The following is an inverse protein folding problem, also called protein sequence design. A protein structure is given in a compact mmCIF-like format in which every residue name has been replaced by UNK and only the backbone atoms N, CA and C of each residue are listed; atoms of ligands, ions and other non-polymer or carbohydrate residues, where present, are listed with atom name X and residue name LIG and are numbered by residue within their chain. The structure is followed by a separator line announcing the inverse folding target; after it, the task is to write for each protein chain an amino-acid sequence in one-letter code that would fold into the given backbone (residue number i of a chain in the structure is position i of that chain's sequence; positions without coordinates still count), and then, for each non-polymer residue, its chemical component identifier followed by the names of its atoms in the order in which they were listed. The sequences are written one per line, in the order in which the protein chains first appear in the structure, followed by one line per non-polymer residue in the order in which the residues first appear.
data_IF_839586722586
#
_entry.id   IF_839586722586
#
_cell.length_a   1.000
_cell.length_b   1.000
_cell.length_c   1.000
_cell.angle_alpha   90.00
_cell.angle_beta   90.00
_cell.angle_gamma   90.00
#
_symmetry.space_group_name_H-M   'P 1'
#
loop_
_entity.id
_entity.type
_entity.pdbx_description
1 polymer ?
#
# COMPACT_ATOMS: atom_id res chain seq x y z
N UNK A 1 -21.54 11.53 16.13
CA UNK A 1 -22.43 11.85 14.92
C UNK A 1 -22.32 10.78 14.49
N UNK A 2 -24.23 10.68 13.62
CA UNK A 2 -23.90 9.92 12.86
C UNK A 2 -22.88 9.95 11.64
N UNK A 3 -21.97 8.62 11.60
CA UNK A 3 -21.31 8.41 10.32
C UNK A 3 -21.76 9.01 9.32
N UNK A 4 -21.56 9.88 8.52
CA UNK A 4 -21.73 10.45 6.67
C UNK A 4 -21.79 9.36 5.81
N UNK A 5 -23.68 9.59 5.57
CA UNK A 5 -23.49 8.29 4.42
C UNK A 5 -22.48 8.00 3.59
N UNK A 6 -22.00 7.19 3.11
CA UNK A 6 -20.74 6.35 2.60
C UNK A 6 -21.28 6.77 1.00
N UNK A 7 -20.48 7.67 -0.01
CA UNK A 7 -20.78 8.15 -1.21
C UNK A 7 -19.79 7.02 -2.11
N UNK A 8 -19.74 6.12 -3.30
CA UNK A 8 -18.98 5.67 -4.06
C UNK A 8 -19.35 6.05 -5.14
N UNK A 9 -17.94 6.65 -5.99
CA UNK A 9 -18.35 6.47 -7.12
C UNK A 9 -17.74 5.34 -8.05
N UNK A 10 -18.36 4.81 -8.80
CA UNK A 10 -18.14 3.40 -9.56
C UNK A 10 -18.22 4.01 -11.11
N UNK A 11 -16.67 3.81 -11.25
CA UNK A 11 -16.30 4.29 -12.59
C UNK A 11 -16.58 3.14 -14.12
N UNK A 12 -17.42 3.62 -14.81
CA UNK A 12 -17.66 2.01 -15.66
C UNK A 12 -17.12 2.18 -16.82
N UNK A 13 -16.61 1.58 -17.42
CA UNK A 13 -15.89 1.03 -19.11
C UNK A 13 -16.56 0.69 -19.59
N UNK A 14 -17.33 -0.20 -19.12
CA UNK A 14 -18.65 -1.04 -20.19
C UNK A 14 -20.12 -1.01 -19.40
N UNK A 15 -20.85 -0.57 -19.28
CA UNK A 15 -22.25 -0.29 -19.08
C UNK A 15 -22.77 -2.00 -19.41
N UNK A 16 -22.49 -2.33 -20.06
CA UNK A 16 -23.46 -3.80 -20.46
C UNK A 16 -22.77 -4.65 -20.10
N UNK A 17 -21.16 -4.82 -19.77
CA UNK A 17 -20.70 -6.16 -19.26
C UNK A 17 -20.09 -6.33 -17.47
N UNK A 18 -20.22 -5.51 -16.78
CA UNK A 18 -20.18 -4.80 -15.27
C UNK A 18 -20.84 -4.74 -14.53
N UNK A 19 -21.74 -5.98 -14.29
CA UNK A 19 -22.77 -5.79 -13.19
C UNK A 19 -22.21 -6.36 -12.08
N UNK A 20 -20.98 -7.44 -12.19
CA UNK A 20 -20.67 -8.18 -11.07
C UNK A 20 -19.25 -6.61 -10.22
N UNK A 21 -18.97 -5.94 -10.85
CA UNK A 21 -18.71 -4.27 -10.29
C UNK A 21 -19.88 -3.65 -9.69
N UNK A 22 -20.66 -3.16 -9.88
CA UNK A 22 -21.76 -2.83 -9.16
C UNK A 22 -22.41 -3.60 -7.91
N UNK A 23 -22.41 -5.05 -8.23
CA UNK A 23 -22.82 -5.85 -7.31
C UNK A 23 -21.89 -5.72 -5.90
N UNK A 24 -20.44 -6.01 -6.03
CA UNK A 24 -19.90 -5.55 -5.29
C UNK A 24 -19.52 -4.13 -4.58
N UNK A 25 -19.85 -3.28 -5.62
CA UNK A 25 -20.32 -1.57 -5.10
C UNK A 25 -21.50 -1.44 -4.08
N UNK A 26 -22.72 -2.42 -4.27
CA UNK A 26 -23.48 -2.14 -3.40
C UNK A 26 -23.12 -3.14 -2.14
N UNK A 27 -22.27 -3.88 -2.12
CA UNK A 27 -22.22 -4.37 -0.85
C UNK A 27 -21.39 -3.75 0.22
N UNK A 28 -20.67 -2.64 -0.45
CA UNK A 28 -19.52 -1.80 0.53
C UNK A 28 -20.67 -0.65 0.93
N UNK A 29 -21.85 -0.45 0.64
CA UNK A 29 -22.81 1.04 0.40
C UNK A 29 -24.05 -0.18 1.62
N UNK A 30 -24.09 -0.66 1.98
CA UNK A 30 -25.15 -1.46 2.29
C UNK A 30 -25.62 -0.97 4.12
N UNK A 31 -24.52 0.15 4.61
CA UNK A 31 -25.12 0.79 5.34
C UNK A 31 -26.41 1.57 5.49
N UNK A 32 -26.86 2.42 6.71
CA UNK A 32 -27.98 2.89 6.42
C UNK A 32 -27.49 4.05 5.66
N UNK A 33 -28.20 4.27 4.52
CA UNK A 33 -28.22 5.20 3.46
C UNK A 33 -26.99 5.67 2.55
N UNK A 34 -26.44 4.36 2.21
CA UNK A 34 -25.36 4.73 1.29
C UNK A 34 -26.10 4.58 -0.67
N UNK A 35 -24.98 5.13 -0.90
CA UNK A 35 -25.73 6.21 -2.58
C UNK A 35 -24.23 5.38 -3.24
N UNK A 36 -24.68 5.11 -4.42
CA UNK A 36 -23.48 4.73 -6.03
C UNK A 36 -23.66 5.68 -6.79
N UNK A 37 -22.85 6.49 -7.82
CA UNK A 37 -22.37 7.39 -8.38
C UNK A 37 -22.17 6.46 -9.56
N UNK A 38 -22.64 5.56 -10.47
CA UNK A 38 -22.85 5.09 -11.09
C UNK A 38 -21.55 5.59 -12.95
N UNK A 39 -20.92 6.11 -12.88
CA UNK A 39 -20.12 7.17 -13.97
C UNK A 39 -20.02 6.13 -15.25
N UNK A 40 -20.65 6.40 -16.32
CA UNK A 40 -19.57 6.75 -17.43
C UNK A 40 -18.69 7.48 -18.30
N UNK A 41 -17.71 7.43 -18.51
CA UNK A 41 -17.12 9.07 -19.36
C UNK A 41 -17.03 8.44 -20.82
N UNK A 42 -17.81 9.76 -21.45
CA UNK A 42 -17.69 9.99 -22.88
C UNK A 42 -16.33 10.71 -23.17
N UNK A 43 -15.03 10.14 -23.76
CA UNK A 43 -13.96 11.11 -24.37
C UNK A 43 -14.41 11.28 -26.05
N UNK A 44 -13.99 12.35 -26.42
CA UNK A 44 -13.72 12.55 -27.66
C UNK A 44 -13.34 11.63 -28.90
N UNK A 45 -12.09 10.81 -28.34
CA UNK A 45 -11.81 9.56 -29.25
C UNK A 45 -12.87 8.09 -29.19
N UNK A 46 -13.98 8.25 -28.42
CA UNK A 46 -14.51 7.06 -28.25
C UNK A 46 -16.07 7.16 -29.13
N UNK A 47 -16.39 6.10 -29.51
CA UNK A 47 -17.44 5.63 -30.21
C UNK A 47 -18.59 6.17 -29.72
N UNK A 48 -19.62 6.75 -30.06
CA UNK A 48 -21.11 6.94 -29.57
C UNK A 48 -21.54 5.84 -29.32
N UNK A 49 -22.18 6.27 -27.77
CA UNK A 49 -23.13 4.64 -26.79
C UNK A 49 -24.23 5.57 -26.84
N UNK A 50 -25.04 4.94 -27.84
CA UNK A 50 -26.40 5.84 -27.80
C UNK A 50 -27.08 5.37 -26.28
N UNK A 51 -26.69 3.87 -26.61
CA UNK A 51 -27.82 3.15 -24.81
C UNK A 51 -27.13 3.23 -23.78
N UNK A 52 -25.96 4.00 -23.60
CA UNK A 52 -24.98 3.85 -22.89
C UNK A 52 -25.81 4.11 -21.09
N UNK A 53 -26.65 5.28 -21.48
CA UNK A 53 -27.82 5.74 -20.50
C UNK A 53 -28.84 4.66 -19.72
N UNK A 54 -29.15 3.77 -21.16
CA UNK A 54 -30.06 2.49 -20.72
C UNK A 54 -29.07 1.78 -20.55
N UNK A 55 -28.02 1.54 -20.35
CA UNK A 55 -27.28 -0.28 -19.74
C UNK A 55 -26.71 0.79 -18.18
N UNK A 56 -26.62 2.12 -18.58
CA UNK A 56 -26.41 2.13 -16.69
C UNK A 56 -27.42 2.04 -16.11
N UNK A 57 -28.73 2.56 -16.78
CA UNK A 57 -30.12 2.30 -15.96
C UNK A 57 -30.21 1.08 -15.02
N UNK A 58 -30.47 -0.07 -16.24
CA UNK A 58 -30.31 -1.67 -15.98
C UNK A 58 -29.48 -1.60 -14.31
N UNK A 59 -27.97 -1.03 -14.65
CA UNK A 59 -26.90 -1.48 -13.66
C UNK A 59 -27.32 -0.85 -12.66
N UNK A 60 -27.90 0.32 -12.30
CA UNK A 60 -28.51 1.29 -11.44
C UNK A 60 -29.14 0.20 -10.65
N UNK A 61 -30.12 -0.60 -11.71
CA UNK A 61 -31.45 -1.34 -10.36
C UNK A 61 -30.50 -2.72 -10.21
N UNK A 62 -29.53 -3.18 -10.55
CA UNK A 62 -28.79 -4.03 -10.08
C UNK A 62 -28.73 -3.80 -8.33
N UNK A 63 -28.39 -2.93 -8.08
CA UNK A 63 -27.77 -1.92 -6.58
C UNK A 63 -29.18 -1.33 -6.24
N UNK A 64 -30.20 -1.22 -6.95
CA UNK A 64 -31.70 -0.73 -5.68
C UNK A 64 -32.07 -2.42 -5.80
N UNK A 65 -32.46 -3.66 -6.17
CA UNK A 65 -32.55 -5.04 -6.27
C UNK A 65 -31.83 -5.27 -4.67
N UNK A 66 -30.22 -4.80 -4.17
CA UNK A 66 -29.54 -5.08 -3.35
C UNK A 66 -29.89 -3.76 -2.17
N UNK A 67 -30.83 -2.98 -2.25
CA UNK A 67 -31.44 -2.37 -1.17
C UNK A 67 -30.63 -1.00 -1.27
N UNK A 68 -29.62 -0.75 -2.18
CA UNK A 68 -28.43 0.84 -2.62
C UNK A 68 -29.26 2.05 -3.16
N UNK A 69 -29.43 2.68 -3.32
CA UNK A 69 -29.43 3.85 -3.92
C UNK A 69 -28.56 4.14 -5.08
N UNK A 70 -28.81 4.20 -6.61
CA UNK A 70 -27.85 4.35 -7.19
C UNK A 70 -28.11 5.14 -8.37
N UNK A 71 -27.27 6.20 -9.08
CA UNK A 71 -27.32 7.05 -9.62
C UNK A 71 -27.10 7.12 -11.41
N UNK A 72 -26.99 6.87 -11.83
CA UNK A 72 -26.55 7.08 -13.66
C UNK A 72 -25.84 8.31 -13.78
N UNK A 73 -24.78 7.95 -14.17
CA UNK A 73 -24.35 9.59 -15.03
C UNK A 73 -23.65 8.77 -16.60
N UNK A 74 -24.05 9.49 -17.27
CA UNK A 74 -23.04 9.61 -18.61
C UNK A 74 -22.48 10.78 -18.64
N UNK A 75 -21.43 11.36 -18.50
CA UNK A 75 -19.91 12.65 -18.65
C UNK A 75 -19.55 12.56 -19.54
N UNK A 76 -19.40 13.54 -20.46
CA UNK A 76 -18.69 14.14 -21.38
C UNK A 76 -17.57 14.83 -20.92
N UNK A 77 -16.24 14.58 -21.45
CA UNK A 77 -14.95 15.52 -21.20
C UNK A 77 -13.63 14.94 -21.61
N UNK A 78 -12.68 15.80 -21.49
CA UNK A 78 -11.85 15.81 -22.58
C UNK A 78 -10.61 14.83 -22.05
N UNK A 79 -10.92 13.91 -20.97
CA UNK A 79 -10.11 12.78 -20.40
C UNK A 79 -10.88 12.42 -19.28
N UNK A 80 -10.96 10.99 -19.38
CA UNK A 80 -11.31 10.26 -18.10
C UNK A 80 -10.84 10.41 -16.47
N UNK A 81 -9.56 11.09 -16.20
CA UNK A 81 -9.16 11.27 -15.11
C UNK A 81 -9.82 12.58 -14.68
N UNK A 82 -9.85 13.39 -15.47
CA UNK A 82 -10.29 14.52 -15.05
C UNK A 82 -11.78 14.69 -15.07
N UNK A 83 -12.85 14.45 -15.65
CA UNK A 83 -13.94 13.71 -15.34
C UNK A 83 -14.56 13.18 -14.12
N UNK A 84 -13.65 11.96 -13.87
CA UNK A 84 -13.93 11.51 -12.79
C UNK A 84 -13.48 11.94 -11.71
N UNK A 85 -12.08 12.80 -11.54
CA UNK A 85 -11.60 13.98 -10.38
C UNK A 85 -13.18 14.55 -10.10
N UNK A 86 -13.57 16.01 -10.89
CA UNK A 86 -14.77 16.41 -11.03
C UNK A 86 -15.62 16.21 -10.63
N UNK A 87 -16.17 14.72 -10.99
CA UNK A 87 -17.38 13.80 -10.87
C UNK A 87 -17.26 13.28 -9.42
N UNK A 88 -15.74 13.14 -8.65
CA UNK A 88 -15.42 13.10 -7.08
C UNK A 88 -16.06 14.06 -6.16
N UNK A 89 -16.01 15.04 -6.48
CA UNK A 89 -15.92 16.53 -5.75
C UNK A 89 -17.00 17.12 -5.86
N UNK A 90 -17.80 16.80 -7.05
CA UNK A 90 -19.32 17.38 -7.48
C UNK A 90 -20.21 16.32 -6.25
N UNK A 91 -20.12 15.15 -6.47
CA UNK A 91 -21.08 14.54 -5.72
C UNK A 91 -20.81 13.81 -4.43
N UNK A 92 -19.40 14.59 -4.10
CA UNK A 92 -18.87 14.34 -2.44
C UNK A 92 -18.53 13.01 -2.07
N UNK A 93 -17.61 12.14 -3.29
CA UNK A 93 -17.48 10.70 -3.00
C UNK A 93 -16.48 10.26 -2.55
N UNK A 94 -16.45 9.75 -1.43
CA UNK A 94 -15.55 9.45 -0.63
C UNK A 94 -14.70 8.17 -1.16
N UNK A 95 -14.89 7.08 -2.05
CA UNK A 95 -14.53 6.38 -2.42
C UNK A 95 -14.62 5.73 -3.77
N UNK A 96 -13.59 6.00 -4.60
CA UNK A 96 -13.68 5.53 -6.32
C UNK A 96 -13.36 4.05 -6.54
N UNK A 97 -14.58 3.63 -6.94
CA UNK A 97 -14.48 1.71 -7.20
C UNK A 97 -14.81 1.71 -8.79
N UNK A 98 -13.47 0.95 -9.27
CA UNK A 98 -13.49 0.71 -10.76
C UNK A 98 -12.69 -0.26 -11.23
N UNK A 99 -13.64 -0.88 -12.73
CA UNK A 99 -12.60 -2.10 -12.82
C UNK A 99 -10.78 -2.24 -13.68
N UNK A 100 -10.44 -3.29 -13.47
CA UNK A 100 -9.15 -3.41 -14.24
C UNK A 100 -9.62 -4.03 -16.12
N UNK A 101 -8.90 -2.90 -16.79
CA UNK A 101 -9.12 -3.51 -18.05
C UNK A 101 -7.91 -3.79 -18.44
N UNK A 102 -7.60 -5.19 -18.64
CA UNK A 102 -5.85 -5.20 -19.29
C UNK A 102 -6.34 -6.95 -19.76
N UNK A 103 -6.26 -7.31 -21.04
CA UNK A 103 -6.21 -8.17 -21.50
C UNK A 103 -4.23 -9.14 -20.63
N UNK A 104 -4.87 -10.42 -21.26
CA UNK A 104 -3.65 -11.28 -21.24
C UNK A 104 -2.13 -11.11 -21.39
N UNK A 105 -1.82 -10.15 -20.97
CA UNK A 105 0.37 -9.97 -21.75
C UNK A 105 0.57 -9.02 -21.04
N UNK A 106 2.10 -9.58 -20.30
CA UNK A 106 3.12 -8.83 -19.26
C UNK A 106 3.04 -7.73 -20.12
N UNK A 107 3.51 -7.21 -21.16
CA UNK A 107 3.91 -5.90 -22.16
C UNK A 107 2.35 -4.88 -22.25
N UNK A 108 1.52 -5.69 -22.56
CA UNK A 108 0.17 -4.75 -22.93
C UNK A 108 -0.62 -4.65 -20.90
N UNK A 109 0.23 -4.59 -19.69
CA UNK A 109 -0.26 -4.06 -18.83
C UNK A 109 -0.47 -2.57 -18.87
N UNK A 110 -0.95 -2.05 -19.73
CA UNK A 110 -0.87 -0.68 -20.39
C UNK A 110 -2.33 0.04 -21.03
N UNK A 111 -3.07 -0.35 -19.78
CA UNK A 111 -3.95 0.73 -19.76
C UNK A 111 -3.57 2.32 -18.57
N UNK A 112 -3.69 3.22 -19.18
CA UNK A 112 -2.39 4.48 -18.45
C UNK A 112 -3.56 5.01 -18.05
N UNK A 113 -4.76 5.27 -18.46
CA UNK A 113 -6.20 5.95 -17.51
C UNK A 113 -6.44 5.35 -16.04
N UNK A 114 -6.21 4.12 -15.98
CA UNK A 114 -6.59 4.06 -14.11
C UNK A 114 -5.62 4.06 -13.38
N UNK A 115 -4.25 4.57 -14.27
CA UNK A 115 -3.05 4.66 -13.26
C UNK A 115 -3.02 6.33 -12.84
N UNK A 116 -3.16 7.00 -13.90
CA UNK A 116 -2.98 8.52 -13.58
C UNK A 116 -4.25 8.69 -12.81
N UNK A 117 -5.57 7.91 -12.63
CA UNK A 117 -6.74 8.21 -11.71
C UNK A 117 -6.18 8.23 -10.57
N UNK A 118 -5.70 7.07 -10.07
CA UNK A 118 -5.09 6.84 -8.71
C UNK A 118 -4.17 7.19 -8.65
N UNK A 119 -3.33 7.93 -9.33
CA UNK A 119 -2.43 9.11 -8.42
C UNK A 119 -2.74 10.45 -8.20
N UNK A 120 -3.52 10.72 -9.27
CA UNK A 120 -3.97 12.18 -9.36
C UNK A 120 -4.91 12.53 -8.08
N UNK A 121 -5.63 11.66 -7.40
CA UNK A 121 -6.69 11.96 -6.98
C UNK A 121 -6.70 11.29 -5.19
N UNK A 122 -6.83 12.50 -4.38
CA UNK A 122 -6.61 12.05 -2.95
C UNK A 122 -7.74 11.49 -2.47
N UNK A 123 -8.03 10.28 -2.70
CA UNK A 123 -9.80 9.79 -2.61
C UNK A 123 -9.11 7.83 -2.08
N UNK A 124 -9.89 7.50 -1.21
CA UNK A 124 -10.01 6.05 -1.15
C UNK A 124 -10.47 5.32 -2.27
N UNK A 125 -9.37 4.75 -3.07
CA UNK A 125 -9.44 3.93 -4.56
C UNK A 125 -9.65 2.22 -4.31
N UNK A 126 -10.50 1.54 -4.79
CA UNK A 126 -10.50 0.22 -5.36
C UNK A 126 -10.67 -0.31 -6.74
N UNK A 127 -9.70 -0.93 -6.83
CA UNK A 127 -9.74 -1.71 -8.15
C UNK A 127 -9.64 -3.18 -8.20
N UNK A 128 -11.02 -3.59 -8.71
CA UNK A 128 -11.16 -5.01 -9.35
C UNK A 128 -10.96 -5.26 -10.45
N UNK A 129 -10.61 -6.25 -10.26
CA UNK A 129 -10.23 -7.49 -11.36
C UNK A 129 -10.74 -8.58 -11.23
N UNK A 130 -11.98 -8.27 -11.98
CA UNK A 130 -13.03 -9.49 -12.50
C UNK A 130 -12.35 -10.51 -13.25
N UNK A 131 -12.59 -11.80 -12.59
CA UNK A 131 -12.33 -13.07 -13.25
C UNK A 131 -13.45 -14.24 -13.37
N UNK A 132 -14.20 -14.05 -13.59
CA UNK A 132 -15.89 -14.42 -13.26
C UNK A 132 -16.48 -14.55 -11.77
N UNK A 133 -16.86 -13.39 -11.17
CA UNK A 133 -17.09 -13.14 -10.04
C UNK A 133 -18.29 -13.81 -9.89
N UNK A 134 -19.00 -14.64 -10.02
CA UNK A 134 -20.51 -14.95 -10.07
C UNK A 134 -21.32 -14.79 -8.63
N UNK A 135 -20.62 -15.78 -7.74
CA UNK A 135 -20.73 -15.91 -6.61
C UNK A 135 -19.49 -15.48 -5.59
N UNK A 136 -19.79 -15.37 -4.23
CA UNK A 136 -18.81 -15.57 -3.40
C UNK A 136 -19.18 -16.24 -2.37
N UNK A 137 -18.19 -17.30 -1.66
CA UNK A 137 -18.83 -17.92 -0.37
C UNK A 137 -17.36 -17.82 0.39
N UNK A 138 -16.22 -17.21 -0.21
CA UNK A 138 -14.61 -17.72 0.88
C UNK A 138 -14.00 -15.75 0.23
N UNK A 139 -13.80 -15.22 1.06
CA UNK A 139 -12.95 -14.10 1.33
C UNK A 139 -11.84 -14.00 1.68
N UNK A 140 -10.53 -14.33 0.95
CA UNK A 140 -8.81 -14.01 1.71
C UNK A 140 -8.66 -12.81 1.58
N UNK A 141 -8.03 -12.53 2.66
CA UNK A 141 -7.53 -10.99 3.10
C UNK A 141 -5.81 -11.15 3.67
N UNK A 142 -4.43 -10.99 2.52
CA UNK A 142 -3.55 -10.67 2.67
C UNK A 142 -3.22 -9.67 3.12
N UNK A 143 -2.62 -9.52 4.60
CA UNK A 143 -2.17 -8.14 5.04
C UNK A 143 -0.78 -7.99 5.55
N UNK A 144 -0.05 -6.61 4.84
CA UNK A 144 0.96 -5.93 5.08
C UNK A 144 1.30 -4.79 6.46
N UNK A 145 0.07 -5.30 7.50
CA UNK A 145 0.12 -4.37 8.59
C UNK A 145 -0.51 -2.87 8.15
N UNK A 146 0.01 -2.56 7.10
CA UNK A 146 -0.11 -0.97 6.50
C UNK A 146 -1.31 -0.73 6.25
N UNK A 147 -1.53 0.62 5.74
CA UNK A 147 -2.89 1.56 5.90
C UNK A 147 -3.84 0.88 4.71
N UNK A 148 -2.78 0.46 3.67
CA UNK A 148 -3.58 -0.18 2.69
C UNK A 148 -4.61 -1.34 2.63
N UNK A 149 -3.21 -2.42 3.50
CA UNK A 149 -4.04 -3.49 3.88
C UNK A 149 -4.87 -3.66 5.21
N UNK A 150 -4.78 -2.68 6.26
CA UNK A 150 -5.98 -2.33 7.27
C UNK A 150 -7.27 -1.69 6.71
N UNK A 151 -7.40 -1.08 5.88
CA UNK A 151 -8.76 -0.78 5.06
C UNK A 151 -8.94 -1.74 4.25
N UNK A 152 -7.99 -2.97 3.28
CA UNK A 152 -8.37 -4.30 2.82
C UNK A 152 -9.35 -5.10 3.59
N UNK A 153 -8.67 -4.84 4.88
CA UNK A 153 -9.43 -5.44 5.76
C UNK A 153 -11.03 -5.39 6.06
N UNK A 154 -10.47 -3.64 6.61
CA UNK A 154 -12.26 -3.04 6.79
C UNK A 154 -13.01 -3.42 5.44
N UNK A 155 -12.64 -3.37 4.23
CA UNK A 155 -13.41 -3.18 2.99
C UNK A 155 -14.27 -4.80 2.78
N UNK A 156 -12.88 -5.86 3.24
CA UNK A 156 -13.16 -7.67 3.40
C UNK A 156 -14.39 -7.57 4.34
N UNK A 157 -14.11 -7.30 5.33
CA UNK A 157 -15.23 -7.18 6.60
C UNK A 157 -16.90 -6.90 6.06
N UNK A 158 -16.44 -5.96 5.55
CA UNK A 158 -17.95 -5.05 4.75
C UNK A 158 -18.73 -6.11 4.00
N UNK A 159 -17.87 -6.23 2.80
CA UNK A 159 -17.75 -7.37 1.98
C UNK A 159 -18.67 -8.62 2.58
N UNK A 160 -17.84 -9.60 3.85
CA UNK A 160 -18.15 -9.90 4.40
C UNK A 160 -19.46 -10.25 4.70
N UNK A 161 -19.90 -9.49 5.24
CA UNK A 161 -21.14 -8.99 6.06
C UNK A 161 -22.49 -8.91 5.12
N UNK A 162 -22.20 -8.25 3.86
CA UNK A 162 -23.25 -8.35 2.97
C UNK A 162 -23.54 -9.70 2.22
N UNK A 163 -22.71 -10.12 2.19
CA UNK A 163 -22.73 -11.77 1.54
C UNK A 163 -23.02 -12.74 2.26
N UNK A 164 -22.99 -12.23 3.59
CA UNK A 164 -23.11 -13.59 4.63
C UNK A 164 -22.04 -14.78 4.65
N UNK A 165 -20.51 -14.20 4.22
CA UNK A 165 -19.64 -15.09 3.89
C UNK A 165 -18.58 -15.10 4.78
N UNK A 166 -17.52 -16.32 4.96
CA UNK A 166 -16.64 -16.45 5.68
C UNK A 166 -15.04 -15.29 4.82
N UNK A 167 -14.59 -14.78 6.10
CA UNK A 167 -13.45 -14.23 5.74
C UNK A 167 -12.15 -15.10 6.32
N UNK A 168 -11.13 -15.13 5.71
CA UNK A 168 -9.68 -15.63 6.22
C UNK A 168 -8.86 -14.20 6.64
N UNK A 169 -8.30 -13.72 7.22
CA UNK A 169 -7.13 -12.61 7.01
C UNK A 169 -5.94 -13.90 7.62
N UNK A 170 -4.40 -13.18 6.65
CA UNK A 170 -3.54 -14.18 6.45
C UNK A 170 -2.47 -12.86 6.85
N UNK A 171 -1.66 -13.49 6.95
CA UNK A 171 -0.39 -12.95 7.39
C UNK A 171 1.06 -13.49 7.35
N UNK A 172 2.22 -13.39 6.39
CA UNK A 172 2.84 -13.94 6.07
C UNK A 172 4.60 -13.27 7.04
N UNK A 173 4.84 -14.31 7.82
CA UNK A 173 5.76 -14.03 8.32
C UNK A 173 7.19 -14.30 7.37
N UNK A 174 7.81 -13.86 7.17
CA UNK A 174 8.71 -13.71 5.63
C UNK A 174 10.11 -14.17 6.61
N UNK A 175 10.87 -15.38 5.96
CA UNK A 175 11.84 -15.78 6.61
C UNK A 175 12.73 -16.44 5.30
N UNK A 176 13.93 -16.39 5.16
CA UNK A 176 14.96 -17.01 4.23
C UNK A 176 15.05 -18.00 3.98
N UNK A 177 15.70 -18.35 5.37
CA UNK A 177 15.74 -19.55 5.81
C UNK A 177 14.92 -20.84 5.67
N UNK A 178 13.29 -20.42 6.75
CA UNK A 178 12.16 -20.77 7.05
C UNK A 178 13.12 -22.30 7.92
N UNK A 179 13.69 -22.07 8.81
CA UNK A 179 13.95 -23.48 9.44
C UNK A 179 13.07 -23.93 10.26
N UNK A 180 12.89 -25.27 10.47
CA UNK A 180 11.88 -25.67 11.20
C UNK A 180 12.44 -25.46 12.48
N UNK A 181 12.19 -24.90 14.36
CA UNK A 181 12.37 -24.48 15.46
C UNK A 181 12.76 -24.01 15.11
N UNK A 182 13.60 -22.53 14.44
CA UNK A 182 14.17 -21.21 14.70
C UNK A 182 13.74 -20.73 15.81
N UNK A 183 13.85 -20.45 17.01
CA UNK A 183 13.85 -19.55 17.72
C UNK A 183 13.28 -18.21 17.72
N UNK A 184 14.44 -17.53 16.68
CA UNK A 184 13.74 -16.40 16.26
C UNK A 184 12.63 -16.00 14.92
N UNK A 185 12.49 -16.68 14.09
CA UNK A 185 11.63 -16.89 13.26
C UNK A 185 10.04 -17.23 14.22
N UNK A 186 10.57 -18.31 15.44
CA UNK A 186 8.65 -18.36 15.96
C UNK A 186 8.72 -16.90 16.91
N UNK A 187 9.86 -16.45 17.33
CA UNK A 187 9.55 -14.92 18.28
C UNK A 187 9.38 -13.99 16.97
N UNK A 188 9.47 -13.91 15.70
CA UNK A 188 8.56 -12.96 14.74
C UNK A 188 7.66 -13.47 14.73
N UNK A 189 6.84 -14.43 14.36
CA UNK A 189 5.68 -14.89 13.94
C UNK A 189 4.49 -14.71 15.04
N UNK A 190 5.12 -14.92 16.47
CA UNK A 190 4.05 -14.68 17.56
C UNK A 190 3.78 -13.05 17.39
N UNK A 191 5.07 -12.35 17.20
CA UNK A 191 4.80 -10.99 17.45
C UNK A 191 4.15 -10.23 16.40
N UNK A 192 4.33 -10.94 15.05
CA UNK A 192 3.28 -10.33 14.15
C UNK A 192 2.03 -10.89 14.31
N UNK A 193 1.91 -11.66 14.98
CA UNK A 193 0.51 -12.47 15.20
C UNK A 193 -0.03 -11.41 16.85
N UNK A 194 0.85 -11.06 17.43
CA UNK A 194 0.15 -9.92 18.39
C UNK A 194 -0.07 -8.70 17.95
N UNK A 195 0.70 -8.37 17.32
CA UNK A 195 0.62 -6.77 16.18
C UNK A 195 -0.89 -6.88 16.00
N UNK A 196 -0.92 -8.55 14.64
CA UNK A 196 -2.43 -8.40 14.10
C UNK A 196 -3.50 -8.49 14.55
N UNK A 197 -3.30 -9.27 15.93
CA UNK A 197 -4.24 -9.21 17.02
C UNK A 197 -4.51 -7.88 17.48
N UNK A 198 -3.74 -6.97 17.96
CA UNK A 198 -4.04 -5.69 18.03
C UNK A 198 -4.62 -4.84 16.89
N UNK A 199 -4.17 -4.99 15.96
CA UNK A 199 -4.93 -4.03 14.45
C UNK A 199 -6.19 -4.28 14.30
N UNK A 200 -6.67 -5.87 14.55
CA UNK A 200 -8.01 -5.88 13.97
C UNK A 200 -8.99 -5.71 15.62
N UNK A 201 -8.34 -5.48 16.61
CA UNK A 201 -8.84 -4.98 18.06
C UNK A 201 -9.21 -3.75 17.76
N UNK A 202 -8.54 -2.65 17.05
CA UNK A 202 -8.09 -1.22 16.83
C UNK A 202 -9.18 -0.86 15.69
N UNK A 203 -9.25 -1.73 14.69
CA UNK A 203 -10.75 -1.84 13.72
C UNK A 203 -12.33 -1.93 14.75
N UNK A 204 -12.03 -2.77 15.55
CA UNK A 204 -13.40 -3.19 16.26
C UNK A 204 -14.04 -4.65 15.62
N UNK A 205 -13.13 -5.25 15.06
CA UNK A 205 -12.98 -6.78 14.46
C UNK A 205 -11.86 -8.29 14.75
N UNK A 206 -12.54 -8.89 14.54
CA UNK A 206 -12.25 -10.41 15.46
C UNK A 206 -12.41 -11.64 14.30
N UNK A 207 -11.86 -11.28 13.07
CA UNK A 207 -12.54 -12.19 11.77
C UNK A 207 -11.03 -13.17 12.09
N UNK A 208 -11.08 -14.43 11.93
CA UNK A 208 -10.16 -15.15 11.73
C UNK A 208 -9.10 -14.97 11.12
N UNK A 209 -7.98 -15.17 12.02
CA UNK A 209 -6.47 -15.05 11.24
C UNK A 209 -5.39 -16.10 11.45
N UNK A 210 -4.41 -15.92 10.72
CA UNK A 210 -3.46 -16.71 10.41
C UNK A 210 -1.69 -16.34 10.02
N UNK A 211 -1.23 -16.93 10.80
CA UNK A 211 0.49 -16.31 10.31
C UNK A 211 1.17 -17.57 9.72
N UNK A 212 1.30 -17.59 8.65
CA UNK A 212 2.47 -18.46 8.20
C UNK A 212 4.06 -17.88 7.59
N UNK A 213 4.86 -18.90 8.31
CA UNK A 213 6.22 -18.88 7.61
C UNK A 213 6.22 -19.15 6.43
N UNK A 214 6.98 -18.03 5.61
CA UNK A 214 7.30 -18.60 3.74
C UNK A 214 8.57 -17.41 3.69
N UNK A 215 9.15 -18.12 2.63
CA UNK A 215 10.20 -17.49 1.77
C UNK A 215 9.93 -16.42 1.22
N UNK A 216 8.78 -16.36 0.22
CA UNK A 216 8.36 -15.33 -0.46
C UNK A 216 6.62 -14.98 0.10
N UNK A 217 6.28 -13.59 -0.44
CA UNK A 217 5.00 -13.49 0.45
C UNK A 217 3.49 -14.01 -0.57
N UNK A 218 4.25 -13.56 -2.12
CA UNK A 218 2.85 -13.75 -3.06
C UNK A 218 2.49 -15.34 -3.51
N UNK A 219 3.55 -16.09 -3.05
CA UNK A 219 3.29 -17.81 -3.53
C UNK A 219 2.68 -18.82 -2.21
N UNK A 220 2.77 -18.47 -1.12
CA UNK A 220 1.71 -19.31 -0.15
C UNK A 220 0.43 -18.60 -0.02
N UNK A 221 0.00 -16.74 -0.40
CA UNK A 221 -0.90 -16.60 -0.72
C UNK A 221 -2.10 -16.75 -2.14
N UNK A 222 -1.12 -17.15 -3.46
CA UNK A 222 -1.79 -17.65 -4.16
C UNK A 222 -2.17 -18.83 -4.11
N UNK A 223 -1.19 -19.60 -3.52
CA UNK A 223 -1.60 -21.02 -3.57
C UNK A 223 -2.93 -21.09 -2.61
N UNK A 224 -3.08 -20.47 -1.35
CA UNK A 224 -4.13 -20.34 -0.65
C UNK A 224 -5.50 -19.91 -1.31
N UNK A 225 -5.32 -18.80 -2.05
CA UNK A 225 -6.78 -18.62 -2.79
C UNK A 225 -6.85 -19.27 -4.01
N UNK A 226 -6.22 -20.49 -4.07
CA UNK A 226 -7.40 -21.76 -4.97
C UNK A 226 -8.04 -21.76 -4.50
N UNK A 227 -8.61 -22.39 -3.12
CA UNK A 227 -9.68 -22.21 -2.41
C UNK A 227 -11.06 -21.25 -2.35
N UNK A 228 -10.47 -19.96 -2.49
CA UNK A 228 -11.59 -18.51 -2.49
C UNK A 228 -12.07 -17.94 -3.12
N UNK A 229 -12.80 -17.34 -3.26
CA UNK A 229 -13.69 -16.72 -4.58
C UNK A 229 -12.92 -14.96 -4.74
N UNK A 230 -12.82 -14.50 -3.83
CA UNK A 230 -12.68 -13.31 -3.77
C UNK A 230 -11.15 -12.87 -2.76
N UNK A 231 -10.00 -12.70 -3.66
CA UNK A 231 -8.80 -11.97 -3.22
C UNK A 231 -8.51 -10.73 -2.52
N UNK A 232 -8.89 -10.14 -1.26
CA UNK A 232 -8.35 -8.25 -1.38
C UNK A 232 -7.44 -8.36 -0.44
N UNK A 233 -6.80 -7.48 -1.54
CA UNK A 233 -5.37 -6.64 -1.35
C UNK A 233 -5.25 -5.35 -1.07
N UNK A 234 -3.95 -5.17 -0.03
CA UNK A 234 -3.66 -3.74 -0.14
C UNK A 234 -2.60 -3.58 -1.08
N UNK A 235 -2.77 -2.53 -1.55
CA UNK A 235 -1.70 -1.38 -2.74
C UNK A 235 -0.54 -1.73 -2.15
N UNK A 236 0.28 -1.18 -2.79
CA UNK A 236 1.82 -0.95 -2.01
C UNK A 236 1.76 0.35 -2.04
N UNK A 237 2.90 0.38 -1.27
CA UNK A 237 3.44 2.40 -1.11
C UNK A 237 4.03 2.97 -2.42
N UNK A 238 4.17 4.14 -2.44
CA UNK A 238 4.23 4.77 -3.55
C UNK A 238 5.44 4.98 -4.14
N UNK A 239 5.82 4.12 -5.10
CA UNK A 239 6.96 4.07 -5.92
C UNK A 239 7.05 3.55 -7.07
N UNK A 240 5.47 3.80 -7.86
CA UNK A 240 5.62 3.19 -9.42
C UNK A 240 5.66 4.46 -10.28
N UNK A 241 6.50 4.89 -11.29
CA UNK A 241 6.48 5.32 -12.68
C UNK A 241 5.51 4.71 -13.77
N UNK A 242 4.54 5.42 -14.17
CA UNK A 242 4.26 4.69 -15.08
C UNK A 242 4.32 3.79 -16.03
N UNK A 243 5.30 3.30 -16.54
CA UNK A 243 5.93 2.70 -17.22
C UNK A 243 6.31 1.10 -16.30
N UNK A 244 6.77 1.02 -15.12
CA UNK A 244 7.01 0.08 -14.50
C UNK A 244 6.27 -1.01 -13.90
N UNK A 245 4.93 -0.72 -13.69
CA UNK A 245 3.86 -1.17 -12.71
C UNK A 245 4.09 -2.72 -12.50
N UNK A 246 4.63 -3.57 -13.62
CA UNK A 246 4.84 -4.96 -13.17
C UNK A 246 5.75 -5.19 -11.98
N UNK A 247 5.81 -6.01 -11.36
CA UNK A 247 6.34 -6.96 -10.01
C UNK A 247 6.54 -6.61 -8.63
N UNK A 248 5.51 -5.80 -7.85
CA UNK A 248 5.31 -5.78 -6.30
C UNK A 248 4.13 -6.79 -6.02
N UNK A 249 4.28 -6.83 -4.75
CA UNK A 249 3.74 -8.19 -4.39
C UNK A 249 2.32 -7.75 -4.64
N UNK A 250 1.17 -6.85 -4.26
CA UNK A 250 0.03 -6.73 -4.64
C UNK A 250 0.01 -6.86 -6.59
N UNK A 251 0.67 -6.69 -7.12
CA UNK A 251 0.34 -6.90 -8.43
C UNK A 251 0.75 -7.96 -8.97
N UNK A 252 1.68 -8.73 -8.13
CA UNK A 252 1.82 -10.19 -8.46
C UNK A 252 0.33 -11.47 -8.35
N UNK A 253 -0.02 -11.09 -6.95
CA UNK A 253 -0.98 -11.33 -6.34
C UNK A 253 -2.23 -11.15 -6.96
N UNK A 254 -2.65 -10.15 -7.71
CA UNK A 254 -3.89 -9.58 -8.87
C UNK A 254 -3.51 -10.01 -9.94
N UNK A 255 -1.83 -10.51 -10.61
CA UNK A 255 -1.86 -11.60 -11.59
C UNK A 255 -2.01 -12.81 -11.61
N UNK A 256 -1.29 -13.83 -10.56
CA UNK A 256 -1.39 -14.79 -10.45
C UNK A 256 -2.53 -15.28 -9.16
N UNK A 257 -3.27 -14.82 -8.53
CA UNK A 257 -4.34 -15.34 -7.95
C UNK A 257 -5.13 -16.39 -9.20
N UNK A 258 -5.98 -17.55 -8.30
CA UNK A 258 -6.83 -17.83 -9.72
C UNK A 258 -7.83 -17.25 -9.16
N UNK A 259 -9.05 -16.93 -8.57
CA UNK A 259 -9.96 -16.18 -7.95
C UNK A 259 -10.10 -14.59 -9.02
N UNK A 260 -10.69 -13.86 -8.41
CA UNK A 260 -11.35 -12.55 -8.76
C UNK A 260 -10.88 -11.79 -7.32
N UNK A 261 -10.07 -10.67 -7.83
CA UNK A 261 -8.88 -9.67 -6.98
C UNK A 261 -9.73 -8.08 -7.02
N UNK A 262 -9.46 -7.75 -5.33
CA UNK A 262 -9.88 -6.47 -5.15
C UNK A 262 -8.99 -5.97 -4.23
N UNK A 263 -8.20 -4.89 -5.10
CA UNK A 263 -7.10 -4.17 -4.57
C UNK A 263 -7.34 -2.77 -3.72
N UNK A 264 -7.10 -2.48 -2.59
CA UNK A 264 -7.31 -1.55 -1.87
C UNK A 264 -6.63 -0.40 -1.87
N UNK A 265 -6.54 0.82 -1.95
CA UNK A 265 -5.60 1.94 -1.60
C UNK A 265 -6.14 2.90 -0.74
N UNK A 266 -5.80 2.92 0.50
CA UNK A 266 -6.49 3.96 1.06
C UNK A 266 -6.07 5.62 0.49
N UNK A 267 -6.62 6.54 0.70
CA UNK A 267 -5.97 8.09 0.62
C UNK A 267 -4.67 7.99 1.42
N UNK A 268 -4.12 9.35 0.89
CA UNK A 268 -2.58 9.44 1.20
C UNK A 268 -2.61 9.87 2.96
N UNK A 269 -2.12 9.83 3.46
CA UNK A 269 -1.65 10.12 5.19
C UNK A 269 -1.85 11.66 5.13
N UNK A 270 -2.24 12.21 6.04
CA UNK A 270 -2.27 13.74 5.72
C UNK A 270 -0.88 14.35 6.45
N UNK A 271 -0.18 13.32 6.75
CA UNK A 271 1.17 13.36 8.08
C UNK A 271 1.67 11.90 7.55
N UNK A 272 3.08 12.08 7.29
CA UNK A 272 3.69 11.08 7.12
C UNK A 272 4.13 10.34 8.62
N UNK A 273 3.97 9.21 8.83
CA UNK A 273 4.91 8.40 10.25
C UNK A 273 5.88 7.85 9.56
N UNK A 274 6.97 7.60 10.87
CA UNK A 274 8.20 6.85 10.19
C UNK A 274 7.84 5.56 10.40
N UNK A 275 6.84 5.21 11.01
CA UNK A 275 6.38 3.56 11.08
C UNK A 275 5.53 3.58 9.87
N UNK A 276 5.44 4.07 8.99
CA UNK A 276 4.75 4.17 7.65
C UNK A 276 6.07 3.95 6.71
N UNK A 277 7.12 4.29 7.04
CA UNK A 277 8.48 4.69 5.78
C UNK A 277 9.55 3.33 6.17
N UNK A 278 9.64 3.39 7.63
CA UNK A 278 10.28 2.29 7.92
C UNK A 278 9.46 0.73 8.53
N UNK A 279 9.61 -0.11 8.10
CA UNK A 279 8.26 -1.27 8.52
C UNK A 279 9.34 -2.59 8.09
N UNK A 280 8.99 -3.30 8.92
CA UNK A 280 10.03 -4.21 9.33
C UNK A 280 10.77 -5.13 8.14
N UNK A 281 10.03 -5.09 6.74
CA UNK A 281 10.68 -5.47 5.79
C UNK A 281 12.11 -4.48 5.39
N UNK A 282 11.76 -3.41 5.21
CA UNK A 282 12.65 -1.90 5.20
C UNK A 282 14.08 -2.04 6.35
N UNK A 283 13.86 -2.80 7.38
CA UNK A 283 14.44 -2.83 8.64
C UNK A 283 15.69 -3.86 8.46
N UNK A 284 17.35 -3.47 8.63
CA UNK A 284 17.90 -4.70 8.83
C UNK A 284 18.87 -3.80 10.15
N UNK A 285 18.83 -5.33 10.75
CA UNK A 285 19.50 -4.85 12.36
C UNK A 285 21.03 -5.00 12.32
N UNK A 286 21.55 -5.68 11.44
CA UNK A 286 22.92 -6.25 11.68
C UNK A 286 23.69 -6.06 10.10
N UNK A 287 23.69 -4.82 9.60
CA UNK A 287 25.02 -3.97 9.13
C UNK A 287 26.39 -4.18 9.27
N UNK A 288 26.98 -4.86 8.53
CA UNK A 288 28.55 -4.47 8.60
C UNK A 288 29.19 -3.50 7.25
N UNK A 289 29.04 -2.69 6.83
CA UNK A 289 29.70 -1.78 5.62
C UNK A 289 30.96 -1.83 6.26
N UNK A 290 31.54 -1.74 4.90
CA UNK A 290 33.55 -1.32 5.53
C UNK A 290 33.29 -0.02 5.62
N UNK A 291 32.60 1.25 4.62
CA UNK A 291 32.42 2.43 4.70
C UNK A 291 30.97 2.80 4.44
N UNK A 292 31.30 4.13 4.38
CA UNK A 292 30.26 5.12 4.43
C UNK A 292 29.14 4.88 2.98
N UNK A 293 30.02 4.19 1.89
CA UNK A 293 29.61 4.16 0.26
C UNK A 293 29.02 2.34 0.64
N UNK A 294 29.60 1.68 0.54
CA UNK A 294 28.86 0.72 0.94
C UNK A 294 27.95 0.48 1.80
N UNK A 295 27.89 1.65 3.29
CA UNK A 295 26.50 1.43 4.12
C UNK A 295 25.64 1.95 2.92
N UNK A 296 25.36 3.05 2.25
CA UNK A 296 24.24 3.61 1.07
C UNK A 296 24.31 2.66 0.19
N UNK A 297 24.85 1.80 -0.56
CA UNK A 297 24.66 0.72 -1.39
C UNK A 297 23.91 -0.50 -0.55
N UNK A 298 24.54 -0.61 0.67
CA UNK A 298 23.28 -2.20 1.27
C UNK A 298 22.05 -1.28 1.21
N UNK A 299 21.82 -0.05 1.56
CA UNK A 299 20.27 0.51 2.20
C UNK A 299 19.58 0.43 0.81
N UNK A 300 20.29 1.02 -0.29
CA UNK A 300 19.46 1.05 -1.70
C UNK A 300 19.00 -0.82 -2.26
N UNK A 301 19.91 -1.53 -1.79
CA UNK A 301 19.72 -2.95 -1.67
C UNK A 301 18.15 -3.64 -0.78
N UNK A 302 17.97 -3.10 -0.02
CA UNK A 302 17.33 -3.62 1.15
C UNK A 302 16.18 -2.92 0.45
N UNK A 303 15.51 -1.39 -0.52
CA UNK A 303 14.92 -1.48 -1.20
C UNK A 303 14.27 -1.80 -2.37
N UNK A 304 15.55 -2.70 -3.21
CA UNK A 304 15.27 -3.09 -4.54
C UNK A 304 14.41 -4.60 -3.68
N UNK A 305 15.35 -5.53 -3.00
CA UNK A 305 14.85 -6.62 -2.33
C UNK A 305 13.82 -6.64 -2.39
N UNK A 306 13.30 -5.31 -1.43
CA UNK A 306 11.84 -5.16 -0.49
C UNK A 306 10.88 -4.88 -2.06
N UNK A 307 11.16 -4.69 -3.03
CA UNK A 307 10.45 -4.18 -4.68
C UNK A 307 9.97 -2.73 -4.22
N UNK A 308 10.65 -1.91 -3.60
CA UNK A 308 10.29 -0.65 -3.28
C UNK A 308 10.77 0.12 -4.23
N UNK A 309 11.89 -0.43 -4.88
CA UNK A 309 12.35 0.15 -5.87
C UNK A 309 12.74 -0.87 -6.83
N UNK A 310 12.41 -0.46 -8.01
CA UNK A 310 13.03 -1.65 -9.22
C UNK A 310 14.06 -1.60 -9.10
N UNK A 311 14.40 -3.09 -9.40
CA UNK A 311 16.12 -3.24 -10.07
C UNK A 311 16.50 -2.52 -10.88
N UNK A 312 15.67 -1.90 -12.07
CA UNK A 312 16.51 -1.40 -13.01
C UNK A 312 16.86 0.18 -13.15
N UNK A 313 16.45 0.64 -11.43
CA UNK A 313 16.37 2.08 -11.26
C UNK A 313 17.32 1.60 -9.82
N UNK A 314 18.14 0.66 -9.40
CA UNK A 314 18.56 0.95 -8.38
C UNK A 314 20.30 1.57 -8.71
N UNK A 315 21.02 1.46 -9.74
CA UNK A 315 21.94 2.59 -9.64
C UNK A 315 21.76 4.47 -10.08
N UNK A 316 20.50 4.06 -10.57
CA UNK A 316 20.26 6.00 -10.59
C UNK A 316 19.56 6.33 -8.89
N UNK A 317 19.20 5.67 -8.39
CA UNK A 317 18.92 5.79 -6.29
C UNK A 317 20.38 5.99 -5.81
N UNK A 318 20.70 4.53 -6.11
CA UNK A 318 22.38 4.56 -5.73
C UNK A 318 23.29 6.14 -6.04
N UNK A 319 23.45 6.61 -7.46
CA UNK A 319 23.59 7.63 -7.52
C UNK A 319 23.25 8.89 -6.91
N UNK A 320 21.86 8.98 -6.97
CA UNK A 320 21.51 10.44 -6.16
C UNK A 320 22.00 10.41 -4.90
N UNK A 321 21.63 9.36 -4.25
CA UNK A 321 21.54 9.18 -2.86
C UNK A 321 23.36 9.88 -2.56
N UNK A 322 24.64 8.97 -3.49
CA UNK A 322 25.73 9.74 -3.10
C UNK A 322 26.47 10.65 -3.41
N UNK A 323 25.75 11.62 -4.47
CA UNK A 323 25.87 12.33 -5.02
C UNK A 323 25.37 13.19 -3.68
N UNK A 324 24.29 12.88 -3.15
CA UNK A 324 24.10 13.93 -1.99
C UNK A 324 25.15 13.73 -0.68
N UNK A 325 25.28 12.75 -0.64
CA UNK A 325 26.86 12.71 0.62
C UNK A 325 28.08 13.07 0.39
N UNK A 326 28.62 13.09 -1.00
CA UNK A 326 29.41 13.94 -1.32
C UNK A 326 29.74 15.46 -1.49
N UNK A 327 28.65 15.97 -1.16
CA UNK A 327 28.63 17.26 -1.36
C UNK A 327 28.61 18.07 0.53
N UNK A 328 28.62 17.16 1.37
CA UNK A 328 28.32 17.44 2.43
C UNK A 328 27.74 16.11 3.62
N UNK A 329 28.46 15.30 4.40
CA UNK A 329 28.09 14.27 5.50
C UNK A 329 26.69 14.77 5.14
N UNK A 330 25.74 13.67 5.99
CA UNK A 330 24.44 13.34 5.83
C UNK A 330 24.52 12.86 7.54
N UNK A 331 25.75 12.83 8.15
CA UNK A 331 25.71 12.93 9.59
C UNK A 331 25.12 13.57 10.43
N UNK A 332 24.01 13.69 11.59
CA UNK A 332 23.53 14.57 12.28
C UNK A 332 23.57 14.37 13.46
N UNK A 333 24.71 13.65 14.22
CA UNK A 333 25.11 13.35 15.40
C UNK A 333 24.35 12.46 15.87
N UNK A 334 24.96 11.95 17.19
CA UNK A 334 23.77 10.85 18.03
C UNK A 334 24.13 9.99 17.47
N UNK A 335 24.84 9.51 16.94
CA UNK A 335 25.09 8.47 15.96
C UNK A 335 24.12 8.09 14.74
N UNK A 336 23.77 9.19 14.04
CA UNK A 336 22.39 9.02 13.39
C UNK A 336 22.81 9.45 11.93
N UNK A 337 22.94 8.91 10.47
CA UNK A 337 22.96 9.41 9.73
C UNK A 337 21.39 9.70 8.30
N UNK A 338 21.42 10.44 7.58
CA UNK A 338 20.35 10.24 7.19
C UNK A 338 20.42 10.70 5.61
N UNK A 339 20.68 9.19 4.92
CA UNK A 339 21.31 9.46 3.42
C UNK A 339 19.88 9.70 2.61
N UNK A 340 19.89 10.79 2.09
CA UNK A 340 18.82 11.31 0.87
C UNK A 340 18.80 11.30 -0.76
N UNK A 341 17.82 10.68 -0.77
CA UNK A 341 18.45 10.74 -2.77
C UNK A 341 16.56 11.10 -2.99
N UNK A 342 17.09 12.81 -3.71
CA UNK A 342 15.74 12.97 -4.47
C UNK A 342 15.17 12.95 -5.76
N UNK A 343 14.25 12.31 -5.85
CA UNK A 343 14.02 11.78 -7.24
C UNK A 343 12.84 12.28 -8.09
N UNK A 344 12.52 12.01 -9.17
CA UNK A 344 11.89 12.42 -10.24
C UNK A 344 11.01 11.50 -10.02
N UNK A 345 9.03 12.08 -10.38
CA UNK A 345 8.19 11.18 -10.56
C UNK A 345 7.98 10.39 -9.38
N UNK A 346 8.35 10.78 -8.03
CA UNK A 346 8.16 10.19 -7.29
C UNK A 346 7.14 10.43 -6.34
N UNK A 347 5.94 9.28 -6.13
CA UNK A 347 4.43 9.85 -5.51
C UNK A 347 4.81 10.63 -4.13
N UNK A 348 5.40 9.34 -3.81
CA UNK A 348 5.90 9.39 -1.95
C UNK A 348 7.11 9.62 -1.56
N UNK A 349 7.36 9.44 0.00
CA UNK A 349 8.84 9.06 0.78
C UNK A 349 8.63 7.36 0.85
N UNK A 350 9.55 6.79 0.64
CA UNK A 350 10.21 5.57 0.75
C UNK A 350 11.48 5.80 1.49
N UNK A 351 11.52 4.73 2.55
CA UNK A 351 13.05 4.74 3.56
C UNK A 351 13.18 3.30 3.69
N UNK A 352 14.65 3.07 4.55
CA UNK A 352 15.08 2.01 5.21
C UNK A 352 15.83 2.80 5.73
N UNK A 353 15.96 1.98 7.16
CA UNK A 353 16.71 2.15 8.32
C UNK A 353 17.55 1.02 8.36
N UNK A 354 19.00 1.02 8.31
CA UNK A 354 20.01 0.26 8.72
C UNK A 354 20.91 0.16 10.48
N UNK A 355 20.90 -0.65 11.23
CA UNK A 355 21.87 -0.72 12.19
C UNK A 355 23.03 -1.64 11.65
N UNK A 356 23.95 -0.45 12.34
CA UNK A 356 25.60 -0.92 12.15
C UNK A 356 26.22 -1.24 13.99
N UNK A 357 25.63 -2.67 14.67
CA UNK A 357 26.49 -2.67 15.91
C UNK A 357 28.06 -1.90 15.83
N UNK A 358 28.68 -1.83 15.01
CA UNK A 358 30.30 -1.49 14.95
C UNK A 358 29.98 -0.25 14.99
N UNK A 359 29.56 0.76 14.10
CA UNK A 359 29.25 1.83 13.79
C UNK A 359 30.15 2.17 12.90
N UNK A 360 29.85 3.20 12.01
CA UNK A 360 30.56 3.63 10.18
C UNK A 360 31.18 4.63 10.34
N UNK A 361 32.11 5.28 9.82
CA UNK A 361 32.57 6.37 9.52
C UNK A 361 31.93 7.13 8.64
N UNK A 362 30.93 8.33 8.76
CA UNK A 362 30.56 9.29 7.90
C UNK A 362 30.91 10.40 7.51
N UNK A 363 32.30 10.90 8.26
CA UNK A 363 33.06 12.24 7.82
C UNK A 363 31.73 12.79 8.51
N UNK A 364 31.64 12.90 9.54
CA UNK A 364 30.42 13.83 10.63
C UNK A 364 31.24 14.73 11.26
N UNK A 365 31.28 16.19 11.73
CA UNK A 365 31.82 16.96 12.30
C UNK A 365 31.46 16.33 13.99
N UNK A 366 31.18 15.71 13.87
CA UNK A 366 31.46 15.39 15.93
C UNK A 366 32.39 14.09 15.66
N UNK A 367 32.70 13.59 14.76
CA UNK A 367 34.10 12.75 14.95
C UNK A 367 33.22 10.84 15.64
N UNK A 368 31.75 11.35 15.78
CA UNK A 368 30.68 9.86 16.47
C UNK A 368 30.51 9.11 15.36
N UNK A 369 30.79 7.62 15.23
CA UNK A 369 30.67 6.69 14.40
C UNK A 369 29.41 6.85 13.94
N UNK A 370 28.54 6.52 13.04
CA UNK A 370 27.33 6.32 12.99
C UNK A 370 26.82 5.12 13.39
N UNK A 371 25.94 4.52 14.21
CA UNK A 371 25.29 3.31 14.02
C UNK A 371 23.68 3.07 13.49
N UNK A 372 22.97 4.35 13.18
CA UNK A 372 21.70 4.38 12.83
C UNK A 372 21.58 5.26 11.34
N UNK A 373 21.68 4.58 10.52
CA UNK A 373 21.46 5.22 8.84
C UNK A 373 19.32 4.54 8.62
N UNK A 374 19.24 6.10 8.50
CA UNK A 374 18.17 6.41 7.79
C UNK A 374 18.30 6.46 6.61
N UNK A 375 17.95 5.77 5.50
CA UNK A 375 18.02 6.08 4.10
C UNK A 375 16.50 6.43 3.99
N UNK A 376 16.57 7.89 2.87
CA UNK A 376 15.28 8.65 2.76
C UNK A 376 15.38 8.73 1.01
N UNK A 377 14.42 8.21 -0.23
CA UNK A 377 14.03 8.72 -1.42
C UNK A 377 12.55 9.45 -0.88
N UNK A 378 13.04 11.17 -2.17
CA UNK A 378 11.75 11.76 -1.90
C UNK A 378 11.66 12.21 -3.30
N UNK A 379 10.61 12.82 -3.46
CA UNK A 379 9.54 13.73 -4.70
C UNK A 379 10.63 15.02 -4.85
N UNK A 380 11.35 14.96 -5.93
CA UNK A 380 12.53 15.90 -6.12
C UNK A 380 11.53 17.43 -6.01
N UNK A 381 10.36 16.88 -6.84
CA UNK A 381 8.78 18.15 -6.87
C UNK A 381 9.18 19.25 -5.34
N UNK A 382 8.62 18.28 -4.57
CA UNK A 382 8.13 18.82 -3.19
C UNK A 382 8.99 18.31 -1.69
N UNK A 383 9.96 19.31 -2.06
CA UNK A 383 11.32 19.09 -1.20
C UNK A 383 10.41 19.67 0.29
N UNK A 384 9.66 20.21 0.39
CA UNK A 384 8.88 20.38 1.80
C UNK A 384 8.21 19.51 2.45
N UNK A 385 7.66 18.52 1.60
CA UNK A 385 6.80 17.41 2.52
C UNK A 385 7.56 16.50 3.10
N UNK A 386 9.06 16.00 2.86
CA UNK A 386 9.75 15.17 4.10
C UNK A 386 10.52 16.37 5.14
N UNK A 387 10.45 17.66 5.02
CA UNK A 387 11.12 18.05 6.86
C UNK A 387 10.74 17.69 8.04
N UNK A 388 9.17 17.28 7.82
CA UNK A 388 8.78 16.96 8.78
C UNK A 388 9.29 15.41 9.39
N UNK A 389 9.47 14.91 8.18
CA UNK A 389 10.14 13.10 8.33
C UNK A 389 11.56 13.80 9.46
N UNK A 390 12.32 14.74 8.86
CA UNK A 390 13.49 14.70 9.25
C UNK A 390 13.34 14.86 10.51
N UNK A 391 12.43 15.86 11.00
CA UNK A 391 12.06 16.35 12.75
C UNK A 391 11.82 15.03 13.42
N UNK A 392 11.02 14.32 12.69
CA UNK A 392 10.69 12.77 13.67
C UNK A 392 11.68 12.32 13.89
N UNK A 393 13.20 11.73 13.16
CA UNK A 393 13.99 10.88 12.75
C UNK A 393 14.82 11.74 14.36
N UNK A 394 14.77 12.85 13.62
CA UNK A 394 16.15 14.08 14.81
C UNK A 394 15.59 13.69 15.85
N UNK A 395 13.85 13.72 16.32
CA UNK A 395 13.13 13.56 17.90
C UNK A 395 13.19 12.32 18.15
N UNK A 396 13.13 11.71 17.19
CA UNK A 396 13.27 9.74 17.88
C UNK A 396 14.44 9.11 18.75
N UNK A 397 15.78 9.60 17.72
CA UNK A 397 17.36 9.51 18.29
C UNK A 397 17.86 10.42 19.17
N UNK A 398 16.47 11.46 19.90
CA UNK A 398 17.13 12.27 20.78
C UNK A 398 17.97 11.46 21.60
N UNK A 399 17.13 10.82 22.32
CA UNK A 399 16.94 10.34 23.76
C UNK A 399 18.10 9.02 23.71
N UNK A 400 19.20 8.62 24.58
CA UNK A 400 20.06 7.54 24.47
C UNK A 400 19.68 6.07 24.42
N UNK A 401 18.29 6.18 25.32
CA UNK A 401 17.15 4.92 26.35
C UNK A 401 16.52 4.75 24.77
N UNK A 402 16.54 5.37 23.63
CA UNK A 402 15.81 5.31 22.64
C UNK A 402 16.44 4.20 21.42
N UNK A 403 18.01 5.04 21.78
CA UNK A 403 19.07 4.68 20.78
C UNK A 403 19.63 3.23 21.13
N UNK A 404 19.74 3.26 22.97
CA UNK A 404 20.42 1.80 23.49
C UNK A 404 19.21 1.10 22.83
N UNK A 405 17.63 0.82 23.34
CA UNK A 405 16.69 0.45 22.94
C UNK A 405 16.64 -0.60 21.22
N UNK A 406 16.80 0.41 20.46
CA UNK A 406 17.06 0.30 18.99
C UNK A 406 18.58 -0.50 18.74
N UNK A 407 19.74 -0.87 19.45
CA UNK A 407 20.80 -1.88 18.88
C UNK A 407 20.25 -2.84 19.95
N UNK A 408 19.52 -2.98 20.79
CA UNK A 408 18.85 -4.55 21.40
C UNK A 408 17.68 -4.74 21.37
N UNK A 409 16.82 -4.84 19.63
CA UNK A 409 16.20 -5.04 18.85
C UNK A 409 16.54 -6.49 18.53
N UNK A 410 15.78 -7.43 18.96
CA UNK A 410 16.60 -9.07 17.85
C UNK A 410 15.54 -9.22 16.88
N UNK A 411 14.43 -8.77 16.60
CA UNK A 411 13.79 -8.86 14.68
C UNK A 411 13.62 -7.17 14.34
N UNK A 412 13.79 -7.23 13.37
CA UNK A 412 12.70 -6.06 12.46
C UNK A 412 11.89 -5.48 13.06
N UNK A 413 10.78 -6.80 13.26
CA UNK A 413 9.69 -6.15 14.20
C UNK A 413 9.51 -5.40 15.25
N UNK A 414 10.28 -5.88 16.19
CA UNK A 414 11.24 -5.20 17.53
C UNK A 414 11.29 -3.94 17.16
N UNK A 415 11.92 -3.79 16.59
CA UNK A 415 12.00 -2.30 15.91
C UNK A 415 11.28 -1.20 15.61
N UNK A 416 10.20 -1.68 14.03
CA UNK A 416 9.03 -1.39 14.05
C UNK A 416 7.81 -1.13 15.20
N UNK A 417 7.50 -2.26 16.00
CA UNK A 417 6.89 -1.25 17.34
C UNK A 417 7.36 -0.43 18.55
N UNK A 418 8.73 -0.86 18.49
CA UNK A 418 9.38 0.42 18.90
C UNK A 418 8.91 1.99 18.55
N UNK A 419 9.36 1.71 17.34
CA UNK A 419 8.78 3.03 16.84
C UNK A 419 7.68 3.52 16.54
N UNK A 420 6.73 2.95 16.77
CA UNK A 420 5.33 3.22 16.27
C UNK A 420 4.70 3.58 17.70
N UNK A 421 5.83 2.96 19.20
CA UNK A 421 5.29 3.21 20.73
C UNK A 421 5.66 4.68 20.82
N UNK A 422 6.95 4.95 20.51
CA UNK A 422 7.03 5.89 20.39
C UNK A 422 6.35 7.51 19.78
N UNK A 423 5.84 7.22 18.49
CA UNK A 423 5.47 8.18 17.65
C UNK A 423 3.94 8.10 18.86
N UNK A 424 2.97 6.87 19.28
CA UNK A 424 2.10 7.29 19.91
C UNK A 424 2.40 8.28 21.05
N UNK A 425 3.53 7.66 21.65
CA UNK A 425 3.54 8.72 22.81
C UNK A 425 3.90 10.31 22.78
N UNK A 426 4.40 10.87 21.32
CA UNK A 426 4.34 11.58 20.96
C UNK A 426 3.22 12.83 20.25
N UNK A 427 2.25 11.82 20.23
CA UNK A 427 1.21 12.62 19.91
C UNK A 427 0.21 12.97 21.07
#
# INVERSE_FOLDING_TARGET
MPKSAVRILVAIEDPAAEDSLVRLAASLANEPWGELHLTHVVTPDEPDRPDAQAQLARAAQIAVDLGVGAIPHVVHGPSVTQVIGEALQRWNCDILLMGWYGAVDRDTILSANNRALTKALDVDTLIFKDKGLDRVDRVLVPTGGGAHSLMGIEVAHRISQAWDVDMQVTRVARDHECRKDDPLLERYRKQVSDDLRLQLRLLDLDPPFEVIPAKDVVSPIVERAREDDLLVVGAANDWREEGFLAGSIPDEMAYRAPCSVLTVRSRAPSTYRLSSIFWEHTIRLDLHPRDKWEAIDQMVDILVEEKQVPSSRRDNVLEAARSRESKSSTSIGRETAIPHAPLPDLPGIIGALGICPEGVDFDGMSGDVVRYIFLLLTPQQNYRSYIPVLGQIAQLMHTDETRSAFLHCQTPSDLTALIKQREAAAA
#
